data_IF_611265235485
#
_entry.id   IF_611265235485
#
_cell.length_a   1.000
_cell.length_b   1.000
_cell.length_c   1.000
_cell.angle_alpha   90.00
_cell.angle_beta   90.00
_cell.angle_gamma   90.00
#
_symmetry.space_group_name_H-M   'P 1'
#
loop_
_entity.id
_entity.type
_entity.pdbx_description
1 polymer ?
#
# COMPACT_ATOMS: atom_id res chain seq x y z
N UNK A 1 -10.17 16.73 5.14
CA UNK A 1 -10.37 15.08 5.60
C UNK A 1 -9.20 14.62 6.49
N UNK A 2 -8.47 14.09 5.48
CA UNK A 2 -7.60 13.08 5.11
C UNK A 2 -6.25 14.14 6.41
N UNK A 3 -6.22 15.08 6.23
CA UNK A 3 -5.62 16.35 7.33
C UNK A 3 -5.78 16.09 8.42
N UNK A 4 -6.95 16.02 9.34
CA UNK A 4 -7.60 15.77 10.29
C UNK A 4 -7.48 14.59 10.76
N UNK A 5 -7.36 13.80 10.24
CA UNK A 5 -6.99 12.09 10.64
C UNK A 5 -5.54 12.01 11.13
N UNK A 6 -5.06 12.90 10.15
CA UNK A 6 -3.36 12.69 10.08
C UNK A 6 -2.75 13.22 11.42
N UNK A 7 -3.88 14.45 11.94
CA UNK A 7 -3.30 15.25 13.07
C UNK A 7 -3.40 15.07 14.11
N UNK A 8 -5.35 14.83 14.19
CA UNK A 8 -5.62 13.67 15.41
C UNK A 8 -4.51 12.40 15.80
N UNK A 9 -3.91 11.63 14.70
CA UNK A 9 -3.89 10.67 15.18
C UNK A 9 -1.74 11.21 15.61
N UNK A 10 -1.66 12.05 15.45
CA UNK A 10 0.24 12.34 15.41
C UNK A 10 0.60 12.16 14.13
N UNK A 11 0.30 11.64 12.89
CA UNK A 11 0.96 11.14 12.14
C UNK A 11 1.46 11.94 11.21
N UNK A 12 2.37 11.54 10.27
CA UNK A 12 2.79 12.42 9.19
C UNK A 12 1.41 12.17 8.39
N UNK A 13 1.16 13.01 7.45
CA UNK A 13 -0.01 13.00 6.15
C UNK A 13 0.45 12.29 5.02
N UNK A 14 1.99 12.02 4.88
CA UNK A 14 2.64 11.57 3.76
C UNK A 14 1.73 9.94 4.14
N UNK A 15 2.17 9.41 5.13
CA UNK A 15 1.76 7.86 5.87
C UNK A 15 0.44 7.73 5.68
N UNK A 16 -0.50 8.26 6.14
CA UNK A 16 -2.17 8.63 5.71
C UNK A 16 -2.41 8.40 4.26
N UNK A 17 -1.90 8.93 3.37
CA UNK A 17 -2.24 9.22 1.96
C UNK A 17 -1.33 8.12 1.25
N UNK A 18 0.05 7.29 1.81
CA UNK A 18 0.58 6.63 1.02
C UNK A 18 -0.81 5.10 1.61
N UNK A 19 -1.09 5.16 2.44
CA UNK A 19 -1.67 3.78 2.94
C UNK A 19 -3.47 4.25 2.32
N UNK A 20 -3.33 4.94 1.94
CA UNK A 20 -4.82 5.28 1.03
C UNK A 20 -4.65 4.44 -0.50
N UNK A 21 -3.39 5.30 -0.53
CA UNK A 21 -3.08 5.04 -1.97
C UNK A 21 -3.01 3.42 -2.60
N UNK A 22 -2.62 2.60 -1.03
CA UNK A 22 -2.37 1.32 -1.30
C UNK A 22 -3.70 0.55 -1.61
N UNK A 23 -4.41 1.12 -0.39
CA UNK A 23 -6.07 0.30 -0.23
C UNK A 23 -6.52 0.68 -1.68
N UNK A 24 -6.70 1.55 -2.12
CA UNK A 24 -6.94 1.99 -3.68
C UNK A 24 -6.63 1.04 -4.69
N UNK A 25 -5.54 1.11 -5.13
CA UNK A 25 -4.47 -0.21 -5.71
C UNK A 25 -4.86 -1.48 -5.64
N UNK A 26 -5.17 -2.12 -4.26
CA UNK A 26 -5.62 -3.17 -3.54
C UNK A 26 -7.03 -3.43 -4.71
N UNK A 27 -7.59 -2.08 -4.16
CA UNK A 27 -8.95 -2.95 -4.52
C UNK A 27 -9.15 -2.66 -5.86
N UNK A 28 -8.49 -2.13 -7.00
CA UNK A 28 -8.47 -1.75 -8.26
C UNK A 28 -8.08 -3.19 -8.83
N UNK A 29 -7.06 -3.62 -8.32
CA UNK A 29 -6.00 -4.73 -8.94
C UNK A 29 -7.25 -6.26 -8.16
N UNK A 30 -7.62 -6.50 -7.73
CA UNK A 30 -8.45 -7.32 -7.40
C UNK A 30 -9.57 -7.30 -8.02
N UNK A 31 -10.39 -6.29 -8.43
CA UNK A 31 -11.79 -6.32 -9.25
C UNK A 31 -10.96 -6.28 -10.33
N UNK A 32 -9.94 -5.64 -11.05
CA UNK A 32 -9.43 -5.95 -12.04
C UNK A 32 -9.54 -7.13 -12.86
N UNK A 33 -8.45 -8.35 -11.79
CA UNK A 33 -8.68 -9.50 -11.47
C UNK A 33 -9.57 -10.44 -11.91
N UNK A 34 -10.23 -10.49 -10.74
CA UNK A 34 -11.79 -11.25 -10.66
C UNK A 34 -12.22 -11.12 -11.73
N UNK A 35 -12.42 -9.61 -12.76
CA UNK A 35 -13.41 -9.75 -14.02
C UNK A 35 -12.68 -10.51 -15.28
N UNK A 36 -11.75 -10.10 -15.15
CA UNK A 36 -10.25 -11.24 -16.28
C UNK A 36 -10.58 -12.84 -15.71
N UNK A 37 -10.43 -13.23 -14.61
CA UNK A 37 -11.11 -14.72 -13.91
C UNK A 37 -12.32 -15.12 -14.78
N UNK A 38 -13.34 -14.10 -14.69
CA UNK A 38 -14.96 -14.64 -14.95
C UNK A 38 -15.04 -14.56 -16.41
N UNK A 39 -14.09 -13.74 -16.89
CA UNK A 39 -13.95 -13.70 -18.64
C UNK A 39 -13.03 -14.75 -19.65
N UNK A 40 -12.48 -15.77 -18.51
CA UNK A 40 -12.01 -17.60 -18.56
C UNK A 40 -10.12 -17.00 -18.73
N UNK A 41 -9.94 -15.77 -18.89
CA UNK A 41 -8.64 -15.26 -18.48
C UNK A 41 -7.53 -15.39 -17.25
N UNK A 42 -7.64 -16.59 -16.76
CA UNK A 42 -6.59 -16.58 -15.47
C UNK A 42 -5.33 -16.07 -15.40
N UNK A 43 -4.52 -16.68 -16.41
CA UNK A 43 -3.53 -16.23 -16.53
C UNK A 43 -3.27 -14.58 -16.72
N UNK A 44 -3.96 -13.89 -17.67
CA UNK A 44 -4.03 -12.64 -17.46
C UNK A 44 -3.89 -12.23 -16.12
N UNK A 45 -5.35 -12.77 -15.42
CA UNK A 45 -5.40 -12.48 -13.72
C UNK A 45 -4.90 -12.44 -12.93
N UNK A 46 -3.80 -13.10 -13.16
CA UNK A 46 -2.98 -13.75 -12.38
C UNK A 46 -1.59 -12.50 -12.42
N UNK A 47 -1.39 -12.21 -13.46
CA UNK A 47 -0.43 -11.39 -13.47
C UNK A 47 -1.08 -9.96 -13.36
N UNK A 48 -2.40 -9.23 -13.27
CA UNK A 48 -2.62 -8.32 -12.60
C UNK A 48 -2.57 -8.38 -11.49
N UNK A 49 -2.87 -9.24 -10.69
CA UNK A 49 -2.34 -9.59 -9.17
C UNK A 49 -1.47 -9.60 -8.72
N UNK A 50 0.06 -9.60 -9.39
CA UNK A 50 0.68 -9.44 -9.19
C UNK A 50 1.90 -8.49 -9.20
N UNK A 51 1.36 -7.76 -10.35
CA UNK A 51 1.06 -6.44 -10.55
C UNK A 51 1.06 -5.43 -9.33
N UNK A 52 -0.68 -5.53 -8.82
CA UNK A 52 -0.89 -4.86 -7.82
C UNK A 52 0.08 -5.29 -6.53
N UNK A 53 0.62 -6.17 -6.31
CA UNK A 53 1.09 -6.86 -5.00
C UNK A 53 2.47 -5.66 -5.31
N UNK A 54 3.30 -5.52 -6.25
CA UNK A 54 4.62 -5.11 -6.55
C UNK A 54 4.30 -3.61 -6.45
N UNK A 55 3.62 -3.18 -7.14
CA UNK A 55 2.83 -2.05 -6.80
C UNK A 55 3.22 -1.32 -5.04
N UNK A 56 2.08 -2.15 -4.45
CA UNK A 56 1.77 -1.89 -2.87
C UNK A 56 3.11 -1.94 -2.41
N UNK A 57 3.97 -3.30 -2.83
CA UNK A 57 5.56 -3.54 -1.83
C UNK A 57 6.18 -2.40 -2.09
N UNK A 58 6.43 -1.40 -3.61
CA UNK A 58 6.94 -0.66 -4.06
C UNK A 58 6.68 0.95 -2.69
N UNK A 59 5.32 1.04 -3.40
CA UNK A 59 5.01 1.78 -2.25
C UNK A 59 5.21 1.83 -0.43
N UNK A 60 5.65 0.79 -0.01
CA UNK A 60 5.75 0.27 1.66
C UNK A 60 7.03 0.47 1.68
N UNK A 61 8.03 0.51 0.74
CA UNK A 61 9.42 0.21 1.10
C UNK A 61 9.77 1.51 2.03
N UNK A 62 9.41 3.22 1.63
CA UNK A 62 9.66 4.30 2.27
C UNK A 62 8.78 4.69 3.91
N UNK A 63 7.96 3.75 3.83
CA UNK A 63 7.40 3.31 5.25
C UNK A 63 8.03 2.58 6.34
N UNK A 64 8.57 1.56 5.55
CA UNK A 64 9.86 0.52 6.14
C UNK A 64 10.93 0.98 6.67
N UNK A 65 11.21 1.39 6.01
CA UNK A 65 12.60 2.46 5.97
C UNK A 65 12.22 3.40 6.88
N UNK A 66 11.47 3.85 7.31
CA UNK A 66 11.09 4.65 8.10
C UNK A 66 10.67 4.68 10.01
N UNK A 67 10.06 3.05 9.57
CA UNK A 67 9.80 2.65 10.99
C UNK A 67 11.54 1.68 10.99
N UNK A 68 12.16 1.49 10.46
CA UNK A 68 13.31 0.95 10.97
C UNK A 68 14.42 2.07 11.93
N UNK A 69 14.10 3.33 11.05
CA UNK A 69 15.49 4.66 11.55
C UNK A 69 14.66 4.78 12.92
N UNK A 70 13.42 4.33 13.03
CA UNK A 70 12.32 4.90 14.23
C UNK A 70 12.92 3.92 15.21
N UNK A 71 13.24 2.88 15.13
CA UNK A 71 13.32 1.63 16.12
C UNK A 71 14.92 1.77 16.40
N UNK A 72 15.67 2.13 15.60
CA UNK A 72 17.16 2.62 15.76
C UNK A 72 17.21 3.21 16.60
N UNK A 73 16.65 4.83 16.37
CA UNK A 73 16.98 5.60 17.15
C UNK A 73 16.19 5.11 18.77
N UNK A 74 15.80 4.25 18.94
CA UNK A 74 14.85 4.38 20.17
C UNK A 74 15.67 2.95 21.10
N UNK A 75 17.02 2.81 20.36
CA UNK A 75 17.95 1.95 21.41
C UNK A 75 18.64 2.53 21.53
N UNK A 76 19.20 2.85 23.55
CA UNK A 76 19.93 3.21 23.96
C UNK A 76 21.31 2.59 23.54
N UNK A 77 22.21 3.61 22.85
CA UNK A 77 23.24 3.26 22.63
C UNK A 77 24.23 2.11 24.39
#
# INVERSE_FOLDING_TARGET
MIEKIAVNAKVNIVYVETILKIIGIAYIAEFAAQITKDAGQGAIAAKIEMGGKILILAMAIPILTVLIETIIRMIPS
#
